data_IF_279020200647
#
_entry.id   IF_279020200647
#
_cell.length_a   1.000
_cell.length_b   1.000
_cell.length_c   1.000
_cell.angle_alpha   90.00
_cell.angle_beta   90.00
_cell.angle_gamma   90.00
#
_symmetry.space_group_name_H-M   'P 1'
#
loop_
_entity.id
_entity.type
_entity.pdbx_description
1 polymer ?
#
# COMPACT_ATOMS: atom_id res chain seq x y z
N UNK A 1 2.64 36.39 85.21
CA UNK A 1 3.67 36.69 84.97
C UNK A 1 4.61 35.54 84.66
N UNK A 2 5.67 35.26 85.37
CA UNK A 2 6.32 34.07 84.85
C UNK A 2 6.39 32.89 84.35
N UNK A 3 4.77 32.61 85.55
CA UNK A 3 3.89 31.22 85.27
C UNK A 3 3.30 30.53 84.60
N UNK A 4 2.76 32.53 83.56
CA UNK A 4 1.74 32.45 82.76
C UNK A 4 2.37 32.28 81.30
N UNK A 5 3.94 32.77 81.34
CA UNK A 5 4.83 32.85 80.33
C UNK A 5 5.33 31.64 80.15
N UNK A 6 5.34 30.80 80.83
CA UNK A 6 6.03 29.14 81.18
C UNK A 6 4.88 28.48 80.79
N UNK A 7 3.76 28.47 81.26
CA UNK A 7 2.48 27.72 80.39
C UNK A 7 2.23 28.19 78.98
N UNK A 8 1.98 29.19 78.37
CA UNK A 8 2.38 29.67 76.85
C UNK A 8 3.11 28.89 76.67
N UNK A 9 4.62 29.00 77.10
CA UNK A 9 5.82 28.45 76.49
C UNK A 9 5.83 26.48 76.38
N UNK A 10 5.45 25.68 77.31
CA UNK A 10 4.91 24.62 77.40
C UNK A 10 3.82 23.94 76.08
N UNK A 11 2.66 24.94 75.96
CA UNK A 11 1.87 24.83 74.58
C UNK A 11 2.00 24.96 73.60
N UNK A 12 3.23 25.97 72.78
CA UNK A 12 3.72 26.16 71.81
C UNK A 12 4.99 24.99 71.53
N UNK A 13 5.56 24.32 72.70
CA UNK A 13 6.84 23.65 72.55
C UNK A 13 5.76 21.92 71.95
N UNK A 14 4.57 21.97 72.61
CA UNK A 14 3.79 20.89 72.55
C UNK A 14 3.45 20.69 71.17
N UNK A 15 2.72 21.73 70.18
CA UNK A 15 2.45 22.21 68.70
C UNK A 15 3.51 21.84 68.07
N UNK A 16 4.61 22.66 68.89
CA UNK A 16 6.01 22.40 67.77
C UNK A 16 6.05 20.90 67.47
N UNK A 17 6.33 20.01 68.64
CA UNK A 17 6.56 18.65 68.78
C UNK A 17 5.60 18.14 67.89
N UNK A 18 4.36 18.14 67.64
CA UNK A 18 3.24 17.91 66.75
C UNK A 18 3.35 18.18 65.63
N UNK A 19 3.71 19.36 64.72
CA UNK A 19 3.61 19.87 63.91
C UNK A 19 5.30 19.29 63.10
N UNK A 20 6.19 19.06 64.02
CA UNK A 20 7.66 18.29 63.54
C UNK A 20 7.34 16.66 63.29
N UNK A 21 6.07 16.17 64.29
CA UNK A 21 6.51 14.71 63.75
C UNK A 21 4.85 14.87 62.70
N UNK A 22 4.43 15.77 62.34
CA UNK A 22 3.46 15.23 60.99
C UNK A 22 4.41 16.27 59.93
N UNK A 23 5.39 16.76 59.43
CA UNK A 23 6.15 16.98 58.82
C UNK A 23 6.96 15.57 58.12
N UNK A 24 8.23 15.19 59.67
CA UNK A 24 8.42 13.84 59.54
C UNK A 24 7.55 12.52 58.50
N UNK A 25 6.20 12.49 59.25
CA UNK A 25 5.56 11.90 58.68
C UNK A 25 5.05 11.95 57.01
N UNK A 26 5.11 13.18 56.61
CA UNK A 26 4.92 13.91 55.45
C UNK A 26 6.27 13.52 54.61
N UNK A 27 7.32 14.13 55.00
CA UNK A 27 9.15 13.50 54.55
C UNK A 27 8.88 12.47 54.23
N UNK A 28 8.61 10.95 54.93
CA UNK A 28 8.84 9.83 54.80
C UNK A 28 7.87 9.16 53.57
N UNK A 29 6.49 9.63 53.18
CA UNK A 29 5.21 9.35 52.43
C UNK A 29 6.00 9.80 51.33
N UNK A 30 6.45 11.41 51.21
CA UNK A 30 7.13 11.90 50.01
C UNK A 30 8.27 11.34 49.11
N UNK A 31 9.15 10.55 50.27
CA UNK A 31 10.08 9.61 49.87
C UNK A 31 9.73 8.19 49.28
N UNK A 32 8.75 7.63 50.07
CA UNK A 32 8.38 6.56 49.41
C UNK A 32 7.25 6.65 48.13
N UNK A 33 6.80 8.02 47.78
CA UNK A 33 6.08 7.94 46.51
C UNK A 33 6.84 8.24 45.83
N UNK A 34 8.16 8.92 45.64
CA UNK A 34 9.04 9.33 44.67
C UNK A 34 10.23 7.95 44.15
N UNK A 35 10.06 6.94 45.74
CA UNK A 35 11.12 5.88 45.37
C UNK A 35 10.14 4.72 44.17
N UNK A 36 9.13 5.22 44.45
CA UNK A 36 7.66 4.33 43.85
C UNK A 36 7.43 4.75 42.25
N UNK A 37 7.71 6.43 42.10
CA UNK A 37 7.72 6.73 40.57
C UNK A 37 8.80 6.67 39.83
N UNK A 38 9.90 6.46 40.63
CA UNK A 38 11.05 6.40 40.01
C UNK A 38 10.85 4.64 39.01
N UNK A 39 10.81 3.87 40.05
CA UNK A 39 10.63 2.31 39.72
C UNK A 39 9.74 1.84 38.37
N UNK A 40 8.57 2.86 38.73
CA UNK A 40 7.24 2.86 37.57
C UNK A 40 7.84 3.46 35.96
N UNK A 41 9.35 4.54 36.23
CA UNK A 41 9.42 5.22 35.25
C UNK A 41 10.72 4.02 34.50
N UNK A 42 11.51 3.54 35.20
CA UNK A 42 12.11 2.58 34.76
C UNK A 42 11.82 1.21 34.14
N UNK A 43 9.88 1.01 34.99
CA UNK A 43 9.70 -0.06 34.31
C UNK A 43 8.90 0.62 32.49
N UNK A 44 8.45 1.80 32.81
CA UNK A 44 7.94 2.31 31.73
C UNK A 44 8.88 2.17 30.57
N UNK A 45 10.22 2.41 30.85
CA UNK A 45 11.01 2.75 29.63
C UNK A 45 11.81 1.33 29.55
N UNK A 46 11.60 0.44 29.96
CA UNK A 46 11.88 -1.27 29.56
C UNK A 46 10.51 -1.90 28.70
N UNK A 47 9.45 -1.51 29.03
CA UNK A 47 8.49 -1.87 28.27
C UNK A 47 8.17 -1.17 26.61
N UNK A 48 9.03 0.16 26.81
CA UNK A 48 8.58 0.91 25.86
C UNK A 48 9.52 0.47 25.09
N UNK A 49 11.11 0.20 25.43
CA UNK A 49 12.49 -0.61 24.68
C UNK A 49 11.72 -1.74 24.21
N UNK A 50 10.76 -2.55 24.91
CA UNK A 50 10.31 -3.89 24.44
C UNK A 50 9.52 -3.54 23.10
N UNK A 51 8.39 -2.60 23.22
CA UNK A 51 7.57 -2.55 22.14
C UNK A 51 8.10 -2.05 20.93
N UNK A 52 9.55 -1.14 20.67
CA UNK A 52 10.23 -0.70 19.71
C UNK A 52 10.36 -1.59 18.95
N UNK A 53 11.17 -2.71 19.93
CA UNK A 53 11.79 -4.10 19.07
C UNK A 53 10.72 -4.55 17.98
N UNK A 54 9.67 -4.39 18.19
CA UNK A 54 8.79 -5.21 17.91
C UNK A 54 8.40 -4.14 16.07
N UNK A 55 8.61 -3.11 16.23
CA UNK A 55 7.92 -2.14 15.15
C UNK A 55 9.02 -2.89 13.83
N UNK A 56 10.52 -3.37 13.98
CA UNK A 56 11.19 -3.76 13.07
C UNK A 56 10.90 -5.04 12.00
N UNK A 57 9.84 -5.73 12.40
CA UNK A 57 9.46 -6.66 11.70
C UNK A 57 8.09 -6.44 11.19
N UNK A 58 7.37 -5.73 11.07
CA UNK A 58 5.88 -5.41 10.77
C UNK A 58 5.83 -6.05 9.04
N UNK A 59 4.81 -7.60 9.15
CA UNK A 59 4.90 -8.17 8.18
C UNK A 59 3.74 -7.52 7.63
N UNK A 60 3.22 -7.55 6.16
CA UNK A 60 1.64 -6.96 5.62
C UNK A 60 0.62 -8.37 5.24
N UNK A 61 -0.23 -8.75 6.27
CA UNK A 61 -0.60 -9.78 6.56
C UNK A 61 -1.94 -9.43 5.02
N UNK A 62 -1.92 -8.41 4.65
CA UNK A 62 -3.19 -8.15 3.44
C UNK A 62 -2.45 -9.32 2.63
N UNK A 63 -1.17 -8.55 1.57
CA UNK A 63 -0.37 -9.25 1.14
C UNK A 63 0.05 -10.83 1.37
N UNK A 64 0.10 -11.25 2.35
CA UNK A 64 0.62 -12.93 2.78
C UNK A 64 -1.16 -13.50 2.85
N UNK A 65 -1.91 -12.85 3.15
CA UNK A 65 -3.12 -13.20 3.04
C UNK A 65 -3.65 -13.59 1.51
N UNK A 66 -3.27 -13.31 0.76
CA UNK A 66 -3.52 -13.04 -0.45
C UNK A 66 -2.84 -13.83 -1.73
N UNK A 67 -1.36 -13.91 -1.26
CA UNK A 67 -0.09 -15.31 -1.59
C UNK A 67 -0.78 -16.48 -1.27
N UNK A 68 -1.13 -16.67 0.14
CA UNK A 68 -1.80 -17.71 0.83
C UNK A 68 -3.13 -18.38 -0.35
N UNK A 69 -4.48 -17.56 -0.43
CA UNK A 69 -5.23 -18.09 -1.02
C UNK A 69 -4.59 -17.92 -2.52
N UNK A 70 -3.82 -17.49 -3.41
CA UNK A 70 -3.42 -17.55 -4.45
C UNK A 70 -2.78 -19.17 -4.82
N UNK A 71 -1.68 -19.66 -3.61
CA UNK A 71 -1.13 -20.80 -3.40
C UNK A 71 -2.23 -21.61 -3.46
N UNK A 72 -3.20 -21.62 -2.57
CA UNK A 72 -3.80 -22.74 -2.01
C UNK A 72 -4.85 -22.90 -4.16
N UNK A 73 -5.07 -22.35 -3.97
CA UNK A 73 -5.93 -22.27 -5.85
C UNK A 73 -4.96 -22.58 -6.82
N UNK A 74 -4.06 -22.48 -6.28
CA UNK A 74 -2.26 -23.29 -7.34
C UNK A 74 -2.49 -24.58 -7.24
N UNK A 75 -2.21 -24.98 -5.71
CA UNK A 75 -1.64 -26.32 -5.44
C UNK A 75 -3.50 -27.01 -6.00
N UNK A 76 -4.68 -26.67 -5.54
CA UNK A 76 -5.65 -27.27 -6.27
C UNK A 76 -5.78 -27.41 -7.94
N UNK A 77 -5.58 -26.70 -8.27
CA UNK A 77 -5.61 -26.91 -10.30
C UNK A 77 -4.12 -27.93 -10.52
N UNK A 78 -3.02 -27.63 -9.35
CA UNK A 78 -1.97 -28.89 -10.43
C UNK A 78 -2.18 -29.95 -9.80
N UNK A 79 -3.71 -30.52 -8.57
CA UNK A 79 -3.97 -31.42 -8.14
C UNK A 79 -5.10 -32.57 -9.37
N UNK A 80 -5.92 -31.21 -9.64
CA UNK A 80 -6.97 -31.69 -10.77
C UNK A 80 -5.64 -31.97 -12.25
N UNK A 81 -4.58 -31.56 -12.66
CA UNK A 81 -4.12 -31.62 -13.63
C UNK A 81 -3.11 -32.58 -13.89
N UNK A 82 -2.46 -33.09 -12.49
CA UNK A 82 -1.84 -33.82 -12.06
C UNK A 82 -2.90 -35.75 -11.67
N UNK A 83 -4.04 -35.42 -11.49
CA UNK A 83 -5.41 -36.47 -11.83
C UNK A 83 -5.40 -37.13 -13.03
N UNK A 84 -5.90 -36.03 -13.63
CA UNK A 84 -6.17 -36.17 -15.20
C UNK A 84 -4.82 -36.36 -16.14
N UNK A 85 -2.82 -36.55 -15.63
CA UNK A 85 -2.27 -36.98 -16.66
C UNK A 85 -2.13 -38.09 -16.03
N UNK A 86 -2.39 -38.69 -14.50
CA UNK A 86 -1.95 -40.13 -14.11
C UNK A 86 -3.55 -40.75 -14.56
N UNK A 87 -4.53 -40.60 -14.91
CA UNK A 87 -5.44 -41.13 -15.51
C UNK A 87 -5.04 -41.67 -17.09
N UNK A 88 -4.59 -40.37 -18.08
CA UNK A 88 -4.56 -40.58 -19.17
C UNK A 88 -3.30 -41.66 -19.56
N UNK A 89 -2.18 -41.39 -18.73
CA UNK A 89 -0.88 -42.15 -18.71
C UNK A 89 -1.60 -44.18 -17.99
N UNK A 90 -2.33 -43.78 -16.73
CA UNK A 90 -2.30 -45.04 -16.97
C UNK A 90 -3.28 -46.08 -18.07
N UNK A 91 -4.39 -45.44 -17.99
CA UNK A 91 -4.86 -46.19 -19.49
C UNK A 91 -4.31 -46.10 -20.26
N UNK A 92 -3.26 -45.26 -21.09
CA UNK A 92 -2.19 -45.68 -22.13
C UNK A 92 -1.57 -46.59 -21.92
N UNK A 93 -1.06 -46.67 -20.72
CA UNK A 93 -0.21 -47.89 -20.32
C UNK A 93 -1.16 -49.39 -20.37
N UNK A 94 -2.42 -49.22 -19.53
CA UNK A 94 -2.99 -50.56 -19.60
C UNK A 94 -3.21 -51.15 -20.92
N UNK A 95 -3.87 -50.11 -21.76
CA UNK A 95 -4.04 -50.48 -23.27
C UNK A 95 -2.50 -51.03 -24.10
N UNK A 96 -1.30 -50.13 -23.61
CA UNK A 96 0.04 -50.65 -24.33
C UNK A 96 0.40 -52.54 -23.66
N UNK A 97 -0.08 -52.31 -22.48
CA UNK A 97 0.13 -53.61 -21.77
C UNK A 97 -0.70 -54.84 -22.27
N UNK A 98 -1.83 -54.69 -23.21
CA UNK A 98 -2.74 -55.36 -22.96
C UNK A 98 -3.89 -55.60 -22.50
N UNK A 99 -3.88 -54.59 -20.96
CA UNK A 99 -5.08 -55.53 -20.13
C UNK A 99 -5.83 -54.78 -20.42
N UNK A 100 -6.00 -53.68 -21.41
CA UNK A 100 -7.42 -53.02 -21.87
C UNK A 100 -8.18 -53.79 -22.90
N UNK A 101 -7.81 -54.95 -23.33
CA UNK A 101 -8.13 -55.87 -24.81
C UNK A 101 -9.96 -56.56 -24.58
N UNK A 102 -10.11 -56.31 -22.90
CA UNK A 102 -11.50 -56.77 -22.65
C UNK A 102 -12.73 -56.34 -23.30
N UNK A 103 -12.73 -54.76 -23.72
CA UNK A 103 -13.70 -54.31 -24.38
C UNK A 103 -13.95 -54.26 -26.22
N UNK A 104 -12.70 -54.39 -26.59
CA UNK A 104 -12.34 -54.55 -28.39
C UNK A 104 -12.79 -55.89 -28.93
N UNK A 105 -12.58 -57.21 -27.87
CA UNK A 105 -13.23 -58.43 -28.39
C UNK A 105 -14.60 -58.53 -28.35
N UNK A 106 -15.23 -57.55 -28.33
CA UNK A 106 -17.00 -57.95 -28.19
C UNK A 106 -17.34 -57.34 -29.38
N UNK A 107 -16.44 -56.74 -30.51
CA UNK A 107 -16.92 -55.72 -31.76
C UNK A 107 -16.42 -56.28 -32.95
N UNK A 108 -15.82 -57.34 -33.85
CA UNK A 108 -15.63 -57.83 -34.48
C UNK A 108 -14.73 -58.34 -34.93
N UNK A 109 -13.92 -59.00 -35.38
CA UNK A 109 -14.92 -60.04 -36.34
C UNK A 109 -13.81 -60.89 -36.99
N UNK A 110 -14.96 -62.56 -37.48
CA UNK A 110 -14.52 -63.48 -38.00
C UNK A 110 -13.37 -62.89 -39.84
N UNK A 111 -12.42 -63.59 -39.74
CA UNK A 111 -11.70 -63.21 -40.76
C UNK A 111 -10.14 -63.64 -40.50
N UNK A 112 -9.59 -64.63 -42.08
CA UNK A 112 -8.91 -65.60 -41.74
C UNK A 112 -7.22 -64.87 -42.95
N UNK A 113 -6.18 -64.58 -42.06
CA UNK A 113 -4.82 -64.05 -42.40
C UNK A 113 -4.19 -65.14 -42.23
N UNK A 114 -2.88 -64.80 -43.02
CA UNK A 114 -1.39 -65.11 -43.21
C UNK A 114 -0.78 -64.93 -41.75
N UNK A 115 0.03 -66.16 -41.21
CA UNK A 115 1.29 -65.68 -39.82
C UNK A 115 2.06 -64.60 -40.33
N UNK A 116 2.43 -64.50 -41.98
CA UNK A 116 3.50 -63.53 -41.95
C UNK A 116 3.13 -62.15 -42.04
N UNK A 117 1.43 -61.59 -41.64
CA UNK A 117 1.26 -60.52 -41.03
C UNK A 117 0.93 -60.23 -40.05
N UNK A 118 0.94 -61.16 -39.39
CA UNK A 118 1.25 -60.57 -37.54
C UNK A 118 2.58 -61.25 -36.96
N UNK A 119 3.55 -60.64 -37.55
CA UNK A 119 4.97 -60.30 -37.38
C UNK A 119 5.45 -58.64 -37.73
N UNK A 120 4.40 -58.02 -38.52
CA UNK A 120 4.65 -56.88 -38.70
C UNK A 120 3.67 -56.36 -38.02
N UNK A 121 2.38 -56.57 -38.24
CA UNK A 121 1.69 -55.76 -37.10
C UNK A 121 2.01 -55.78 -35.72
N UNK A 122 3.05 -56.00 -35.40
CA UNK A 122 3.20 -55.87 -33.74
C UNK A 122 3.86 -54.72 -33.39
N UNK A 123 4.11 -53.71 -34.39
CA UNK A 123 5.03 -52.83 -34.01
C UNK A 123 3.66 -51.61 -34.07
N UNK A 124 2.61 -51.38 -34.91
CA UNK A 124 1.89 -50.44 -34.72
C UNK A 124 0.48 -50.74 -34.49
N UNK A 125 -0.13 -49.86 -33.69
CA UNK A 125 -1.34 -50.23 -33.00
C UNK A 125 -2.18 -48.85 -33.45
N UNK A 126 -3.33 -48.69 -33.48
CA UNK A 126 -4.64 -48.22 -34.14
C UNK A 126 -4.47 -46.99 -32.24
N UNK A 127 -4.30 -45.83 -33.11
CA UNK A 127 -4.45 -44.65 -31.73
C UNK A 127 -6.15 -44.46 -31.20
N UNK A 128 -6.05 -44.68 -30.55
CA UNK A 128 -7.60 -44.07 -29.73
C UNK A 128 -7.78 -42.97 -29.88
N UNK A 129 -6.82 -42.12 -29.70
CA UNK A 129 -7.15 -40.38 -29.43
C UNK A 129 -8.08 -40.26 -31.00
N UNK A 130 -6.94 -40.68 -31.98
CA UNK A 130 -7.21 -40.00 -33.24
C UNK A 130 -7.61 -40.95 -34.71
N UNK A 131 -7.56 -41.84 -33.80
CA UNK A 131 -8.32 -43.92 -35.09
C UNK A 131 -7.25 -43.84 -35.92
N UNK A 132 -5.58 -43.34 -35.74
CA UNK A 132 -4.67 -43.36 -37.29
C UNK A 132 -3.34 -44.62 -36.71
N UNK A 133 -3.84 -45.28 -37.71
CA UNK A 133 -1.75 -46.22 -37.13
C UNK A 133 -0.56 -45.25 -36.98
N UNK A 134 -0.78 -45.61 -35.80
CA UNK A 134 0.81 -45.57 -35.35
C UNK A 134 1.99 -46.41 -34.44
N UNK A 135 2.99 -46.15 -34.31
CA UNK A 135 4.13 -46.93 -33.96
C UNK A 135 4.05 -46.71 -32.42
N UNK A 136 3.96 -48.13 -31.84
CA UNK A 136 4.03 -48.13 -30.09
C UNK A 136 4.83 -47.58 -29.63
N UNK A 137 6.06 -47.69 -30.45
CA UNK A 137 7.36 -46.69 -29.82
C UNK A 137 6.90 -44.91 -29.54
N UNK A 138 6.19 -44.93 -30.43
CA UNK A 138 6.06 -43.08 -30.77
C UNK A 138 4.64 -43.15 -29.37
N UNK A 139 3.86 -43.47 -29.08
CA UNK A 139 2.89 -44.07 -27.92
C UNK A 139 3.58 -43.94 -27.09
N UNK A 140 4.63 -44.59 -26.82
CA UNK A 140 5.35 -44.62 -25.29
C UNK A 140 6.44 -43.57 -25.07
N UNK A 141 6.62 -42.86 -26.17
CA UNK A 141 7.47 -41.88 -26.10
C UNK A 141 6.29 -40.33 -25.84
N UNK A 142 5.44 -40.59 -26.06
CA UNK A 142 3.95 -39.96 -25.60
C UNK A 142 3.88 -39.85 -24.31
N UNK A 143 3.80 -40.84 -23.78
CA UNK A 143 3.34 -41.47 -22.22
C UNK A 143 4.57 -41.13 -21.49
N UNK A 144 5.76 -41.15 -21.78
CA UNK A 144 6.75 -40.82 -21.01
C UNK A 144 7.25 -39.67 -21.14
N UNK A 145 6.54 -38.31 -22.09
CA UNK A 145 6.38 -37.40 -21.97
C UNK A 145 5.65 -36.49 -21.10
N UNK A 146 4.38 -37.29 -20.85
CA UNK A 146 3.07 -37.49 -20.19
C UNK A 146 3.74 -37.35 -18.55
N UNK A 147 4.55 -38.61 -18.69
CA UNK A 147 5.05 -38.38 -17.14
C UNK A 147 5.86 -37.73 -16.49
N UNK A 148 6.75 -37.44 -17.32
CA UNK A 148 8.15 -36.39 -17.23
C UNK A 148 6.97 -35.07 -16.19
N UNK A 149 5.80 -34.46 -17.99
CA UNK A 149 5.61 -33.34 -17.30
C UNK A 149 4.57 -33.67 -15.88
N UNK A 150 3.86 -34.90 -15.73
CA UNK A 150 3.03 -34.87 -14.41
C UNK A 150 4.36 -34.72 -13.16
N UNK A 151 5.54 -35.64 -13.23
CA UNK A 151 6.77 -35.35 -12.09
C UNK A 151 7.23 -33.79 -11.89
N UNK A 152 7.14 -33.29 -12.79
CA UNK A 152 7.43 -31.75 -12.85
C UNK A 152 6.66 -31.01 -12.34
N UNK A 153 4.64 -31.13 -12.47
CA UNK A 153 3.85 -30.65 -11.85
C UNK A 153 3.72 -31.04 -10.12
N UNK A 154 4.39 -32.40 -10.01
CA UNK A 154 4.60 -32.72 -8.63
C UNK A 154 5.03 -32.37 -7.40
N UNK A 155 6.52 -31.84 -8.15
CA UNK A 155 7.55 -30.73 -7.82
C UNK A 155 6.88 -29.60 -7.12
N UNK A 156 6.29 -29.12 -8.43
CA UNK A 156 5.98 -27.63 -8.93
C UNK A 156 4.23 -27.58 -7.49
N UNK A 157 3.93 -28.08 -7.03
CA UNK A 157 3.25 -28.82 -5.91
C UNK A 157 4.00 -28.77 -4.62
N UNK A 158 4.65 -29.71 -4.59
CA UNK A 158 5.60 -30.03 -3.39
C UNK A 158 6.34 -28.50 -3.06
N UNK A 159 6.79 -27.48 -3.96
CA UNK A 159 7.06 -26.56 -3.72
C UNK A 159 6.40 -25.39 -3.18
N UNK A 160 5.26 -25.58 -3.77
CA UNK A 160 4.10 -24.67 -3.56
C UNK A 160 3.48 -24.64 -1.80
N UNK A 161 3.45 -26.22 -1.55
CA UNK A 161 3.14 -26.27 -0.31
C UNK A 161 4.29 -26.08 0.74
N UNK A 162 5.21 -26.06 0.40
CA UNK A 162 6.52 -25.84 1.13
C UNK A 162 6.48 -24.23 1.54
N UNK A 163 6.04 -23.16 0.21
CA UNK A 163 5.88 -22.06 0.50
C UNK A 163 4.33 -21.50 1.35
N UNK A 164 3.68 -22.36 1.13
CA UNK A 164 2.27 -22.66 2.33
C UNK A 164 2.46 -22.33 3.35
N UNK A 165 3.35 -23.31 4.00
CA UNK A 165 4.07 -24.16 5.38
C UNK A 165 4.12 -23.09 5.86
N UNK A 166 5.36 -21.84 5.08
CA UNK A 166 6.15 -20.93 5.44
C UNK A 166 5.23 -19.66 5.73
N UNK A 167 3.93 -18.98 4.97
CA UNK A 167 3.45 -18.06 4.46
C UNK A 167 2.59 -18.77 5.91
N UNK A 168 2.14 -19.17 6.40
CA UNK A 168 0.81 -19.79 7.60
C UNK A 168 1.81 -19.73 9.04
N UNK A 169 3.24 -20.19 9.02
CA UNK A 169 3.87 -19.92 10.00
C UNK A 169 4.23 -18.16 10.17
N UNK A 170 4.51 -17.41 9.46
CA UNK A 170 4.89 -16.05 9.14
C UNK A 170 3.60 -15.46 9.63
N UNK A 171 2.65 -15.91 9.38
CA UNK A 171 1.12 -15.17 9.66
C UNK A 171 1.34 -15.80 11.23
N UNK A 172 0.98 -16.42 11.56
CA UNK A 172 0.90 -16.80 13.15
C UNK A 172 1.80 -16.16 13.85
N UNK A 173 2.97 -15.81 13.41
CA UNK A 173 4.22 -15.43 13.80
C UNK A 173 3.52 -13.43 14.09
N UNK A 174 3.46 -13.35 12.95
CA UNK A 174 2.85 -11.53 12.87
C UNK A 174 1.18 -11.92 13.69
N UNK A 175 0.45 -12.35 13.80
CA UNK A 175 -0.50 -12.83 14.29
C UNK A 175 -0.16 -12.56 15.84
N UNK A 176 1.00 -13.19 16.79
CA UNK A 176 1.50 -13.47 18.12
C UNK A 176 1.98 -11.79 17.71
N UNK A 177 2.92 -11.67 17.33
CA UNK A 177 3.15 -10.15 17.61
C UNK A 177 2.47 -9.15 17.62
N UNK A 178 1.38 -8.78 17.29
CA UNK A 178 0.35 -7.74 17.29
C UNK A 178 -0.58 -7.96 18.41
N UNK A 179 -0.56 -9.19 19.20
CA UNK A 179 -1.29 -9.49 20.02
C UNK A 179 -0.43 -9.12 21.13
N UNK A 180 0.81 -9.34 21.39
CA UNK A 180 1.88 -9.12 22.84
C UNK A 180 1.94 -7.71 22.29
N UNK A 181 2.18 -6.68 21.05
CA UNK A 181 2.00 -5.32 21.18
C UNK A 181 1.25 -4.44 21.83
N UNK A 182 -0.16 -5.23 21.34
CA UNK A 182 -1.51 -4.81 21.87
C UNK A 182 -1.21 -5.02 23.82
N UNK A 183 -0.77 -6.18 24.20
CA UNK A 183 -0.82 -5.96 25.56
C UNK A 183 0.15 -5.12 26.16
N UNK A 184 1.42 -4.87 25.17
CA UNK A 184 2.11 -4.12 25.99
C UNK A 184 1.78 -2.69 26.19
N UNK A 185 1.38 -2.09 25.07
CA UNK A 185 0.67 -1.00 24.87
C UNK A 185 -0.48 -0.63 26.19
N UNK A 186 -1.34 -1.72 26.33
CA UNK A 186 -2.55 -1.48 27.00
C UNK A 186 -2.12 -1.66 29.10
N UNK A 187 -0.17 -2.12 29.13
CA UNK A 187 -0.23 -1.94 30.03
C UNK A 187 0.83 -0.61 30.23
N UNK A 188 1.33 -0.44 29.36
CA UNK A 188 2.16 0.98 29.52
C UNK A 188 1.08 2.11 29.38
N UNK A 189 -0.74 2.46 28.85
CA UNK A 189 -1.23 3.34 29.16
C UNK A 189 -1.38 3.28 30.81
N UNK A 190 -1.92 1.54 31.57
CA UNK A 190 -1.79 1.91 33.01
C UNK A 190 -0.99 2.12 33.75
N UNK A 191 0.50 2.05 33.67
CA UNK A 191 1.73 2.36 34.03
C UNK A 191 1.70 3.98 33.95
N UNK A 192 1.53 4.71 32.86
CA UNK A 192 1.19 6.32 32.74
C UNK A 192 -0.23 6.85 33.68
N UNK A 193 -1.04 5.92 33.73
CA UNK A 193 -2.32 6.60 34.46
C UNK A 193 -1.76 6.64 36.07
N UNK A 194 -1.00 5.32 36.53
CA UNK A 194 -0.36 5.65 37.59
C UNK A 194 0.51 6.63 37.89
N UNK A 195 1.58 6.26 37.32
CA UNK A 195 2.55 7.79 36.97
C UNK A 195 1.74 8.70 37.67
N UNK A 196 0.51 9.18 36.43
CA UNK A 196 0.25 10.46 36.67
C UNK A 196 -0.67 10.83 38.26
N UNK A 197 -1.13 10.07 38.64
CA UNK A 197 -1.73 9.59 39.95
C UNK A 197 -0.78 9.76 41.28
N UNK A 198 0.46 9.21 40.88
CA UNK A 198 1.25 9.06 41.84
C UNK A 198 2.38 10.43 41.81
N UNK A 199 2.41 11.53 40.93
CA UNK A 199 3.15 12.54 40.57
C UNK A 199 2.31 13.36 41.51
N UNK A 200 0.88 13.63 40.91
CA UNK A 200 0.02 14.46 41.31
C UNK A 200 -0.14 14.39 43.35
N UNK A 201 0.45 13.03 43.84
CA UNK A 201 0.32 12.88 45.41
C UNK A 201 1.47 13.57 45.64
N UNK A 202 2.81 13.45 45.09
CA UNK A 202 4.10 13.81 45.18
C UNK A 202 3.78 15.32 45.45
N UNK A 203 2.97 16.21 44.48
CA UNK A 203 2.71 17.79 44.56
C UNK A 203 2.09 18.14 45.78
N UNK A 204 0.98 17.50 45.78
CA UNK A 204 0.08 17.45 47.17
C UNK A 204 0.66 17.56 48.62
N UNK A 205 1.65 16.60 48.66
CA UNK A 205 2.28 16.19 49.39
C UNK A 205 3.81 17.13 50.06
N UNK A 206 4.40 17.61 48.85
CA UNK A 206 5.28 18.87 48.83
C UNK A 206 4.40 20.19 49.47
N UNK A 207 3.86 20.26 48.72
CA UNK A 207 2.65 21.60 49.41
C UNK A 207 2.57 21.55 50.97
N UNK A 208 2.10 20.41 51.30
CA UNK A 208 2.05 20.01 52.43
C UNK A 208 3.08 19.98 53.44
N UNK A 209 3.73 19.66 52.91
CA UNK A 209 5.70 19.77 54.01
C UNK A 209 5.73 21.12 54.01
N UNK A 210 5.63 21.83 52.81
CA UNK A 210 6.09 23.84 52.71
C UNK A 210 5.18 24.15 53.63
N UNK A 211 3.82 24.24 54.61
CA UNK A 211 2.98 24.26 54.82
C UNK A 211 3.53 24.12 56.41
N UNK A 212 4.03 22.79 56.67
CA UNK A 212 3.97 22.45 57.80
C UNK A 212 5.47 22.92 58.22
N UNK A 213 6.41 23.28 57.30
CA UNK A 213 7.70 23.99 57.67
C UNK A 213 7.46 25.24 58.02
N UNK A 214 6.96 25.70 57.54
CA UNK A 214 6.45 27.28 57.44
C UNK A 214 5.91 27.53 59.20
N UNK A 215 5.17 26.59 59.39
CA UNK A 215 4.42 26.26 60.82
C UNK A 215 5.39 25.78 61.80
N UNK A 216 6.47 25.08 61.73
CA UNK A 216 7.53 24.81 62.40
C UNK A 216 8.45 26.26 62.76
N UNK A 217 8.93 26.69 61.74
CA UNK A 217 9.36 27.85 61.64
C UNK A 217 8.86 28.97 62.59
N UNK A 218 7.78 29.48 62.55
CA UNK A 218 6.88 30.09 63.41
C UNK A 218 6.28 29.37 64.87
N UNK A 219 6.30 28.52 65.26
CA UNK A 219 6.42 28.52 66.08
C UNK A 219 7.75 27.94 66.96
N UNK A 220 8.71 27.78 66.23
CA UNK A 220 10.01 28.13 67.05
C UNK A 220 10.64 29.64 67.31
N UNK A 221 10.37 30.30 66.51
CA UNK A 221 10.31 31.72 66.67
C UNK A 221 9.75 31.96 67.91
N UNK A 222 8.51 31.71 68.01
CA UNK A 222 7.95 32.04 69.29
C UNK A 222 7.86 31.39 70.43
N UNK A 223 8.35 30.01 70.42
CA UNK A 223 9.09 29.55 71.62
C UNK A 223 10.55 30.29 72.11
N UNK A 224 11.07 30.85 71.00
CA UNK A 224 12.27 31.51 71.00
C UNK A 224 12.04 32.70 71.84
N UNK A 225 11.48 33.69 71.45
CA UNK A 225 10.63 34.84 71.77
C UNK A 225 10.01 35.03 73.55
N UNK A 226 9.21 33.28 73.34
CA UNK A 226 8.85 33.24 75.13
C UNK A 226 10.21 32.71 75.84
N UNK A 227 10.65 31.72 75.38
CA UNK A 227 11.87 31.26 76.25
C UNK A 227 13.25 32.67 76.60
N UNK A 228 12.93 34.02 76.00
CA UNK A 228 13.81 34.53 76.02
C UNK A 228 13.07 35.41 77.13
N UNK A 229 12.27 35.66 77.60
CA UNK A 229 11.41 36.71 78.00
C UNK A 229 11.55 35.17 79.90
N UNK A 230 11.60 34.33 79.60
CA UNK A 230 11.79 33.62 80.58
C UNK A 230 13.33 33.47 81.23
N UNK A 231 14.18 33.97 80.91
CA UNK A 231 15.56 33.97 81.19
C UNK A 231 16.74 32.43 81.59
N UNK A 232 16.16 31.58 79.78
CA UNK A 232 16.99 30.34 79.99
C UNK A 232 17.60 30.56 78.29
N UNK A 233 19.15 29.76 78.70
CA UNK A 233 20.29 29.75 77.91
C UNK A 233 19.61 28.93 76.41
N UNK A 234 20.57 29.03 75.28
CA UNK A 234 19.45 28.91 74.46
C UNK A 234 19.52 27.71 73.43
N UNK A 235 20.75 26.69 73.40
CA UNK A 235 21.55 26.52 72.45
C UNK A 235 20.95 25.33 71.77
N UNK A 236 19.52 24.36 72.33
CA UNK A 236 19.01 23.73 71.84
C UNK A 236 17.92 23.99 70.80
N UNK A 237 17.45 24.78 70.86
CA UNK A 237 16.26 25.14 69.75
C UNK A 237 17.32 25.45 68.65
N UNK A 238 18.44 26.56 68.72
CA UNK A 238 19.37 27.05 67.91
C UNK A 238 19.64 25.93 67.41
N UNK A 239 20.16 24.90 67.58
CA UNK A 239 20.25 23.70 66.78
C UNK A 239 19.40 22.77 66.42
N UNK A 240 18.16 23.03 66.74
CA UNK A 240 17.29 22.43 65.94
C UNK A 240 16.92 23.21 64.88
N UNK A 241 16.67 24.68 65.01
CA UNK A 241 16.73 25.36 63.82
C UNK A 241 17.79 24.73 62.55
N UNK A 242 18.99 24.94 62.80
CA UNK A 242 20.17 24.44 62.03
C UNK A 242 20.13 23.32 61.44
N UNK A 243 19.29 22.09 61.92
CA UNK A 243 19.07 20.94 61.26
C UNK A 243 17.70 21.26 60.68
N UNK A 244 16.74 22.04 61.11
CA UNK A 244 16.05 22.14 60.19
C UNK A 244 16.15 22.92 58.58
N UNK A 245 17.09 23.67 58.80
CA UNK A 245 17.51 24.38 57.57
C UNK A 245 18.44 23.46 56.86
N UNK A 246 19.13 23.05 57.23
CA UNK A 246 19.82 21.81 56.37
C UNK A 246 18.88 21.23 55.93
N UNK A 247 17.82 20.49 56.88
CA UNK A 247 17.11 19.61 56.15
C UNK A 247 16.04 19.88 54.97
N UNK A 248 15.93 21.50 55.01
CA UNK A 248 15.18 22.10 54.29
C UNK A 248 15.71 22.02 52.51
N UNK A 249 17.28 22.59 52.50
CA UNK A 249 18.08 22.42 51.76
C UNK A 249 18.22 21.11 50.89
N UNK A 250 17.92 20.42 51.81
CA UNK A 250 17.93 19.03 51.39
C UNK A 250 16.74 18.64 50.67
N UNK A 251 15.72 18.78 51.14
CA UNK A 251 14.62 18.25 50.06
C UNK A 251 14.53 19.28 49.16
N UNK A 252 14.82 20.98 49.06
CA UNK A 252 14.42 21.19 47.72
C UNK A 252 15.59 20.89 46.76
N UNK A 253 17.02 20.26 47.54
CA UNK A 253 17.51 19.91 45.89
C UNK A 253 17.08 18.81 45.73
N UNK A 254 15.96 17.93 46.80
CA UNK A 254 15.90 16.72 46.20
C UNK A 254 14.47 16.98 44.62
N UNK A 255 13.68 17.92 45.46
CA UNK A 255 12.56 18.60 44.17
C UNK A 255 13.69 19.40 43.04
N UNK A 256 14.70 19.78 42.97
CA UNK A 256 15.23 20.10 41.94
C UNK A 256 15.57 18.98 41.20
N UNK A 257 16.25 17.94 41.89
CA UNK A 257 16.63 16.89 41.22
C UNK A 257 15.50 15.93 40.10
N UNK A 258 13.91 15.79 40.97
CA UNK A 258 12.58 15.50 40.59
C UNK A 258 12.52 16.46 39.31
N UNK A 259 12.56 17.28 39.26
CA UNK A 259 12.36 18.30 38.51
C UNK A 259 13.02 18.06 37.16
N UNK A 260 14.39 17.87 37.34
CA UNK A 260 15.51 17.74 36.24
C UNK A 260 15.18 16.52 35.74
N UNK A 261 14.52 15.36 36.09
CA UNK A 261 14.03 14.20 35.98
C UNK A 261 13.05 14.30 35.04
N UNK A 262 12.30 15.14 35.62
CA UNK A 262 10.78 15.02 34.53
C UNK A 262 10.79 15.67 33.64
N UNK A 263 11.59 17.07 33.25
CA UNK A 263 12.37 17.33 32.24
C UNK A 263 13.22 16.49 30.92
N UNK A 264 13.62 15.78 31.27
CA UNK A 264 14.51 14.99 31.01
C UNK A 264 13.73 13.68 30.31
N UNK A 265 12.77 13.14 30.80
CA UNK A 265 11.70 12.39 30.62
C UNK A 265 10.86 13.27 29.54
N UNK A 266 10.38 14.35 29.28
CA UNK A 266 10.23 15.35 28.56
C UNK A 266 10.54 15.30 27.14
N UNK A 267 11.80 15.47 27.50
CA UNK A 267 13.10 15.53 26.72
C UNK A 267 13.19 14.07 25.70
N UNK A 268 13.12 13.51 26.48
CA UNK A 268 13.31 11.67 25.86
C UNK A 268 11.80 11.41 24.97
N UNK A 269 10.82 12.19 25.14
CA UNK A 269 9.78 11.72 24.30
C UNK A 269 9.66 12.86 22.70
N UNK A 270 10.28 13.76 23.34
CA UNK A 270 10.81 14.78 22.07
C UNK A 270 11.12 13.80 21.17
N UNK A 271 12.50 13.26 21.38
CA UNK A 271 13.44 12.19 20.46
C UNK A 271 12.79 11.73 19.43
N UNK A 272 12.14 10.37 20.60
CA UNK A 272 10.63 9.52 19.87
C UNK A 272 10.09 10.46 19.37
N UNK A 273 9.50 11.43 19.08
CA UNK A 273 8.33 11.91 18.27
C UNK A 273 8.64 12.65 16.96
N UNK A 274 10.30 13.16 16.97
CA UNK A 274 11.40 13.34 16.21
C UNK A 274 11.88 12.05 15.15
N UNK A 275 11.73 11.09 15.91
CA UNK A 275 12.06 9.65 14.87
C UNK A 275 11.40 9.34 14.58
N UNK A 276 10.28 9.51 14.63
CA UNK A 276 8.68 8.67 13.92
C UNK A 276 8.35 9.67 12.88
N UNK A 277 8.10 11.24 13.15
CA UNK A 277 8.56 12.15 11.70
C UNK A 277 9.30 11.72 10.74
N UNK A 278 10.61 11.45 11.33
CA UNK A 278 11.91 11.00 9.88
C UNK A 278 11.24 10.08 9.23
N UNK A 279 10.73 8.79 9.91
CA UNK A 279 9.96 7.68 9.66
C UNK A 279 9.25 8.20 7.91
N UNK A 280 8.16 8.56 8.79
CA UNK A 280 6.86 9.46 8.03
C UNK A 280 7.22 10.15 6.52
N UNK A 281 8.29 10.87 7.13
CA UNK A 281 9.01 11.55 5.92
C UNK A 281 9.57 10.82 4.43
N UNK A 282 10.05 10.22 5.12
CA UNK A 282 10.77 9.35 4.75
C UNK A 282 9.77 8.41 3.82
N UNK A 283 8.69 7.61 3.95
CA UNK A 283 7.43 6.80 3.31
C UNK A 283 7.11 7.74 2.57
N UNK A 284 6.68 8.89 2.87
CA UNK A 284 6.34 10.77 2.04
C UNK A 284 6.85 10.20 0.80
N UNK A 285 7.92 10.58 0.78
CA UNK A 285 9.20 10.63 -0.67
C UNK A 285 9.31 9.18 -0.96
N UNK A 286 9.41 8.18 -0.30
CA UNK A 286 9.10 7.41 -1.50
C UNK A 286 7.76 7.05 -1.74
N UNK A 287 6.62 6.92 -1.59
CA UNK A 287 5.00 7.28 -1.95
C UNK A 287 5.06 7.98 -3.22
N UNK A 288 5.52 9.35 -3.04
CA UNK A 288 5.82 10.42 -4.06
C UNK A 288 6.62 10.12 -5.53
N UNK A 289 7.75 9.84 -5.22
CA UNK A 289 8.61 8.94 -6.11
C UNK A 289 7.94 7.53 -6.88
N UNK A 290 7.37 6.56 -6.41
CA UNK A 290 6.78 6.09 -6.57
C UNK A 290 5.25 6.65 -7.68
N UNK A 291 4.73 7.49 -7.38
CA UNK A 291 3.72 8.42 -7.80
C UNK A 291 4.15 8.89 -8.91
N UNK A 292 5.09 9.64 -9.00
CA UNK A 292 5.59 10.20 -9.97
C UNK A 292 6.38 9.68 -11.12
N UNK A 293 6.78 7.93 -10.79
CA UNK A 293 7.11 7.08 -11.38
C UNK A 293 5.64 6.66 -12.38
N UNK A 294 4.79 5.92 -11.99
CA UNK A 294 3.83 6.28 -12.24
C UNK A 294 3.07 6.99 -13.13
N UNK A 295 3.05 8.22 -12.80
CA UNK A 295 2.96 8.93 -13.90
C UNK A 295 3.56 9.15 -14.90
N UNK A 296 5.08 9.15 -15.08
CA UNK A 296 5.98 8.84 -16.10
C UNK A 296 5.39 8.08 -16.81
N UNK A 297 5.30 6.84 -16.60
CA UNK A 297 4.87 5.48 -16.81
C UNK A 297 3.90 4.89 -18.03
N UNK A 298 2.47 5.65 -17.25
CA UNK A 298 1.18 5.99 -17.66
C UNK A 298 1.39 6.82 -18.98
N UNK A 299 2.04 8.04 -18.89
CA UNK A 299 1.93 9.46 -19.67
C UNK A 299 2.89 8.86 -21.08
N UNK A 300 3.87 7.97 -20.49
CA UNK A 300 4.67 7.46 -22.21
C UNK A 300 3.73 6.52 -22.74
N UNK A 301 3.06 5.36 -22.07
CA UNK A 301 2.18 4.37 -23.00
C UNK A 301 1.06 5.37 -23.64
N UNK A 302 0.47 6.38 -22.75
CA UNK A 302 -0.17 6.86 -23.33
C UNK A 302 0.35 8.09 -24.63
N UNK A 303 1.16 8.30 -24.83
CA UNK A 303 1.51 9.03 -25.81
C UNK A 303 2.53 7.89 -26.94
N UNK A 304 2.69 6.70 -26.77
CA UNK A 304 2.76 5.82 -27.59
C UNK A 304 1.59 4.71 -28.12
N UNK A 305 0.86 4.76 -27.48
CA UNK A 305 -0.58 4.56 -28.09
C UNK A 305 -1.34 5.25 -28.97
N UNK A 306 -0.95 6.98 -28.45
CA UNK A 306 -1.86 7.93 -29.38
C UNK A 306 -0.98 8.15 -30.43
N UNK A 307 0.16 8.01 -30.82
CA UNK A 307 1.28 7.51 -31.88
C UNK A 307 0.77 6.75 -32.71
N UNK A 308 0.76 5.82 -32.13
CA UNK A 308 0.20 4.16 -32.77
C UNK A 308 -1.09 4.45 -33.64
N UNK A 309 -1.87 5.14 -32.87
CA UNK A 309 -3.42 5.30 -33.42
C UNK A 309 -3.57 6.52 -34.58
N UNK A 310 -2.57 7.65 -34.46
CA UNK A 310 -2.17 8.38 -35.30
C UNK A 310 -1.91 7.66 -36.62
N UNK A 311 -0.81 7.49 -36.35
CA UNK A 311 -0.21 6.24 -37.65
C UNK A 311 -1.63 5.60 -38.60
N UNK A 312 -2.38 4.89 -37.68
CA UNK A 312 -3.51 3.87 -38.01
C UNK A 312 -4.17 4.52 -39.26
N UNK A 313 -4.70 5.77 -38.30
CA UNK A 313 -5.83 6.77 -38.60
C UNK A 313 -5.06 7.02 -40.11
N UNK A 314 -4.06 7.85 -40.12
CA UNK A 314 -3.57 8.74 -41.15
C UNK A 314 -3.17 8.00 -42.48
N UNK A 315 -2.88 6.42 -42.01
CA UNK A 315 -2.75 5.49 -43.00
C UNK A 315 -3.79 5.05 -44.22
N UNK A 316 -5.06 5.18 -43.16
CA UNK A 316 -6.21 4.55 -43.31
C UNK A 316 -6.73 5.81 -44.67
N UNK A 317 -6.68 7.41 -43.94
CA UNK A 317 -6.67 8.33 -44.78
C UNK A 317 -5.82 8.26 -45.98
N UNK A 318 -4.38 8.18 -46.17
CA UNK A 318 -3.96 7.79 -46.88
C UNK A 318 -3.45 9.07 -48.07
N UNK A 319 -3.44 9.90 -47.01
CA UNK A 319 -3.34 11.64 -47.23
C UNK A 319 -1.60 11.64 -47.86
N UNK A 320 -1.34 12.15 -48.78
CA UNK A 320 -0.10 11.96 -49.50
C UNK A 320 0.24 13.26 -49.17
N UNK A 321 0.22 14.38 -48.89
CA UNK A 321 0.54 15.65 -48.44
C UNK A 321 1.07 15.55 -47.14
N UNK A 322 1.20 14.34 -46.16
CA UNK A 322 1.37 14.61 -45.19
C UNK A 322 1.98 13.12 -44.46
N UNK A 323 3.42 13.17 -44.51
CA UNK A 323 4.07 12.10 -44.21
C UNK A 323 3.69 11.96 -42.73
N UNK A 324 3.58 12.52 -41.51
CA UNK A 324 3.66 11.75 -40.38
C UNK A 324 3.20 12.57 -39.46
N UNK A 325 2.40 12.43 -38.25
CA UNK A 325 1.83 13.46 -37.23
C UNK A 325 2.72 12.21 -36.30
N UNK A 326 3.45 13.37 -34.98
CA UNK A 326 3.31 12.79 -33.56
C UNK A 326 3.06 13.54 -32.61
N UNK A 327 2.89 12.73 -31.67
CA UNK A 327 3.06 14.18 -30.24
C UNK A 327 4.55 13.59 -29.33
N UNK A 328 5.06 15.00 -29.19
CA UNK A 328 6.87 14.48 -27.84
C UNK A 328 5.49 14.89 -26.55
N UNK A 329 5.94 14.66 -25.76
CA UNK A 329 6.14 14.81 -24.45
C UNK A 329 7.72 15.75 -23.90
N UNK A 330 7.35 16.77 -23.83
CA UNK A 330 9.01 17.34 -23.49
C UNK A 330 8.46 18.33 -21.94
N UNK A 331 9.70 18.82 -21.58
CA UNK A 331 9.58 19.02 -19.89
C UNK A 331 10.17 20.78 -19.68
N UNK A 332 9.13 21.28 -19.38
CA UNK A 332 9.39 23.02 -19.71
C UNK A 332 9.53 23.53 -18.47
N UNK A 333 10.37 24.18 -17.98
CA UNK A 333 10.50 24.87 -16.88
C UNK A 333 9.56 26.53 -16.87
N UNK A 334 8.85 26.13 -16.27
CA UNK A 334 7.50 27.27 -16.07
C UNK A 334 7.43 28.15 -14.64
N UNK A 335 7.37 29.42 -14.49
CA UNK A 335 7.32 29.82 -13.51
C UNK A 335 5.93 29.81 -12.62
N UNK A 336 5.79 29.16 -11.43
CA UNK A 336 4.86 29.22 -10.92
C UNK A 336 5.23 30.05 -9.38
N UNK A 337 4.93 31.05 -9.24
CA UNK A 337 4.89 31.96 -8.28
C UNK A 337 6.19 32.52 -8.53
N UNK A 338 6.65 32.32 -6.53
CA UNK A 338 7.99 32.58 -6.66
C UNK A 338 9.14 31.73 -7.30
N UNK A 339 8.58 30.37 -7.95
CA UNK A 339 9.63 29.04 -7.83
C UNK A 339 9.63 28.33 -9.71
N UNK A 340 10.33 28.17 -10.21
CA UNK A 340 10.05 27.60 -11.38
C UNK A 340 10.19 25.95 -11.32
N UNK A 341 9.08 25.40 -11.53
CA UNK A 341 8.43 24.28 -11.53
C UNK A 341 8.78 23.36 -12.94
N UNK A 342 9.71 22.76 -13.06
CA UNK A 342 9.21 21.31 -14.60
C UNK A 342 7.71 21.25 -14.62
N UNK A 343 7.06 21.33 -15.77
CA UNK A 343 6.14 20.58 -16.49
C UNK A 343 6.26 19.91 -17.41
N UNK A 344 5.09 18.71 -17.48
CA UNK A 344 5.23 18.38 -18.91
C UNK A 344 3.79 19.04 -19.83
N UNK A 345 4.30 19.30 -20.90
CA UNK A 345 3.87 19.81 -22.08
C UNK A 345 3.80 18.61 -23.28
N UNK A 346 3.06 18.63 -24.13
CA UNK A 346 2.65 17.79 -25.34
C UNK A 346 2.98 18.98 -25.99
N UNK A 347 3.78 18.32 -27.50
CA UNK A 347 3.89 19.07 -28.79
C UNK A 347 3.34 18.36 -29.45
N UNK A 348 2.76 18.59 -30.67
CA UNK A 348 2.58 18.39 -32.36
C UNK A 348 3.56 18.34 -33.03
N UNK A 349 3.96 17.36 -33.70
CA UNK A 349 5.34 17.75 -34.71
C UNK A 349 4.37 17.04 -35.84
N UNK A 350 4.43 17.52 -37.08
CA UNK A 350 3.95 17.22 -38.80
C UNK A 350 4.97 17.32 -39.27
N UNK A 351 4.93 16.49 -39.99
CA UNK A 351 5.87 15.93 -41.05
C UNK A 351 5.44 16.08 -42.50
N UNK A 352 5.42 16.97 -43.32
CA UNK A 352 4.86 17.22 -45.00
C UNK A 352 5.57 16.63 -45.60
N UNK A 353 5.21 16.05 -47.20
CA UNK A 353 5.84 16.13 -48.23
C UNK A 353 6.15 17.18 -49.70
N UNK A 354 6.50 17.87 -49.80
CA UNK A 354 6.39 19.03 -50.97
C UNK A 354 6.41 17.83 -52.37
N UNK A 355 5.50 18.71 -53.58
CA UNK A 355 5.44 17.74 -54.87
C UNK A 355 7.00 17.55 -55.55
N UNK A 356 8.06 18.06 -54.97
CA UNK A 356 9.37 17.49 -55.38
C UNK A 356 10.14 16.52 -54.37
N UNK A 357 8.79 15.80 -53.71
CA UNK A 357 9.29 14.71 -52.86
C UNK A 357 10.43 14.94 -51.43
N UNK A 358 10.48 16.00 -51.32
CA UNK A 358 11.37 16.73 -50.12
C UNK A 358 10.37 16.50 -48.66
N UNK A 359 10.93 15.90 -47.64
CA UNK A 359 10.10 16.23 -46.16
C UNK A 359 10.59 17.39 -45.25
N UNK A 360 9.80 17.72 -44.73
CA UNK A 360 10.17 18.96 -43.84
C UNK A 360 8.73 19.16 -42.53
N UNK A 361 9.64 19.62 -41.55
CA UNK A 361 8.62 19.41 -40.34
C UNK A 361 7.84 20.75 -40.45
N UNK A 362 6.38 20.93 -39.79
CA UNK A 362 5.68 22.44 -39.63
C UNK A 362 4.53 22.68 -38.82
N UNK A 363 4.34 23.43 -38.64
CA UNK A 363 3.50 24.17 -37.39
C UNK A 363 1.77 23.66 -38.07
N UNK A 364 0.95 23.32 -37.08
CA UNK A 364 -0.44 23.58 -36.97
C UNK A 364 -0.74 25.12 -37.85
N UNK A 365 -0.04 25.91 -37.67
CA UNK A 365 -0.21 27.07 -38.04
C UNK A 365 -0.01 27.83 -39.04
N UNK A 366 0.42 26.68 -40.04
CA UNK A 366 1.20 27.16 -41.30
C UNK A 366 0.33 25.94 -42.58
N UNK A 367 -0.19 24.89 -41.97
CA UNK A 367 -1.10 24.56 -42.82
C UNK A 367 -2.37 24.50 -43.53
N UNK A 368 -2.68 24.19 -44.14
CA UNK A 368 -3.65 24.55 -45.26
C UNK A 368 -4.78 24.09 -44.70
N UNK A 369 -5.95 24.48 -44.91
CA UNK A 369 -7.48 24.39 -44.05
C UNK A 369 -7.66 22.55 -44.28
N UNK A 370 -7.84 21.92 -45.15
CA UNK A 370 -7.85 20.44 -45.33
C UNK A 370 -6.81 19.97 -44.62
N UNK A 371 -5.33 20.55 -44.66
CA UNK A 371 -4.73 19.31 -43.85
C UNK A 371 -4.81 19.92 -42.45
N UNK A 372 -4.89 20.95 -42.16
CA UNK A 372 -5.52 21.75 -40.28
C UNK A 372 -6.86 20.25 -40.03
N UNK A 373 -8.05 20.17 -41.06
CA UNK A 373 -8.86 19.24 -40.85
C UNK A 373 -8.30 17.66 -40.55
N UNK A 374 -7.69 17.29 -41.49
CA UNK A 374 -7.15 15.68 -41.60
C UNK A 374 -6.49 15.51 -39.90
N UNK A 375 -5.29 16.27 -40.31
CA UNK A 375 -4.52 16.07 -38.66
C UNK A 375 -5.38 16.61 -37.20
N UNK A 376 -6.41 17.93 -37.42
CA UNK A 376 -7.93 17.61 -36.57
C UNK A 376 -8.87 16.17 -36.27
N UNK A 377 -8.86 15.75 -37.12
CA UNK A 377 -9.74 14.11 -37.31
C UNK A 377 -8.55 13.26 -36.51
N UNK A 378 -7.65 13.48 -37.05
CA UNK A 378 -6.61 11.85 -36.88
C UNK A 378 -6.09 12.44 -35.41
N UNK A 379 -6.04 13.12 -34.66
CA UNK A 379 -5.51 13.54 -33.53
C UNK A 379 -6.98 12.99 -33.16
N UNK A 380 -8.34 13.58 -33.28
CA UNK A 380 -9.30 13.10 -32.23
C UNK A 380 -9.75 12.27 -32.52
N UNK A 381 -9.50 11.10 -33.26
CA UNK A 381 -10.18 9.30 -33.47
C UNK A 381 -8.89 8.49 -32.47
N UNK A 382 -7.89 9.40 -32.69
CA UNK A 382 -6.72 8.65 -31.65
C UNK A 382 -7.02 8.79 -30.76
N UNK A 383 -7.57 10.11 -29.95
CA UNK A 383 -7.55 10.16 -28.54
C UNK A 383 -8.64 9.65 -28.43
N UNK A 384 -9.68 9.13 -29.22
CA UNK A 384 -11.09 8.69 -28.47
C UNK A 384 -10.71 7.17 -28.61
N UNK A 385 -10.10 6.77 -29.57
CA UNK A 385 -9.31 5.13 -28.71
C UNK A 385 -8.51 5.03 -27.80
N UNK A 386 -7.25 5.72 -27.47
CA UNK A 386 -6.50 5.78 -26.97
C UNK A 386 -7.54 6.08 -25.44
N UNK A 387 -8.27 6.81 -25.13
CA UNK A 387 -8.93 6.88 -23.86
C UNK A 387 -9.94 6.33 -23.64
N UNK A 388 -10.19 5.56 -24.94
CA UNK A 388 -11.68 5.23 -24.95
C UNK A 388 -12.98 5.28 -24.44
N UNK A 389 -13.72 6.21 -24.99
CA UNK A 389 -14.22 6.99 -25.02
C UNK A 389 -15.25 6.55 -25.26
N UNK A 390 -15.32 5.73 -26.03
CA UNK A 390 -16.52 4.99 -26.64
C UNK A 390 -17.11 4.16 -25.44
N UNK A 391 -16.69 3.58 -24.41
CA UNK A 391 -17.23 2.83 -23.16
C UNK A 391 -17.85 4.36 -22.17
N UNK A 392 -17.83 5.33 -22.28
CA UNK A 392 -18.38 6.20 -21.34
C UNK A 392 -19.45 7.10 -22.49
N UNK A 393 -19.16 7.51 -24.00
CA UNK A 393 -20.11 7.70 -24.64
C UNK A 393 -19.98 7.15 -26.13
N UNK A 394 -21.36 6.68 -25.70
CA UNK A 394 -22.02 5.52 -27.30
C UNK A 394 -21.96 5.78 -28.50
N UNK A 395 -22.45 7.31 -28.48
CA UNK A 395 -22.36 7.64 -29.63
C UNK A 395 -21.53 8.65 -30.63
N UNK A 396 -21.01 8.30 -31.74
CA UNK A 396 -20.32 8.93 -32.47
C UNK A 396 -20.89 9.67 -33.61
N UNK A 397 -20.43 11.21 -34.20
CA UNK A 397 -21.33 11.68 -35.23
C UNK A 397 -20.01 11.92 -35.98
N UNK A 398 -20.07 11.81 -37.02
CA UNK A 398 -18.98 12.13 -38.03
C UNK A 398 -20.26 13.08 -39.15
N UNK A 399 -19.80 14.08 -39.25
CA UNK A 399 -20.11 15.44 -39.89
C UNK A 399 -18.97 16.00 -40.51
N UNK A 400 -19.37 16.56 -41.44
CA UNK A 400 -18.54 17.29 -42.92
C UNK A 400 -17.27 16.55 -43.06
N UNK A 401 -17.06 15.17 -43.22
CA UNK A 401 -15.86 14.26 -43.75
C UNK A 401 -15.98 14.91 -45.48
N UNK A 402 -16.49 16.34 -46.19
CA UNK A 402 -16.08 16.43 -47.30
C UNK A 402 -15.11 16.22 -47.93
N UNK A 403 -14.00 16.66 -46.99
CA UNK A 403 -12.76 16.86 -47.19
C UNK A 403 -11.48 15.52 -48.20
N UNK A 404 -12.58 14.50 -47.74
CA UNK A 404 -12.48 13.00 -47.64
C UNK A 404 -13.14 12.22 -48.48
N UNK A 405 -12.18 11.54 -50.09
CA UNK A 405 -12.76 11.15 -50.73
C UNK A 405 -14.07 9.52 -50.13
N UNK A 406 -15.03 9.18 -50.98
CA UNK A 406 -15.78 8.19 -50.31
C UNK A 406 -15.00 6.76 -50.31
N UNK A 407 -13.74 6.45 -51.10
CA UNK A 407 -13.21 4.93 -50.73
C UNK A 407 -12.46 5.37 -49.24
N UNK A 408 -11.77 6.09 -48.65
CA UNK A 408 -11.39 6.59 -47.32
C UNK A 408 -12.07 7.07 -46.62
N UNK A 409 -13.49 7.39 -46.83
CA UNK A 409 -14.37 7.34 -45.54
C UNK A 409 -15.07 5.62 -45.32
N UNK A 410 -15.37 5.25 -46.31
CA UNK A 410 -15.83 4.01 -46.18
C UNK A 410 -14.54 3.00 -45.35
N UNK A 411 -13.58 3.40 -45.45
CA UNK A 411 -12.23 2.46 -44.67
C UNK A 411 -12.04 2.81 -43.45
N UNK A 412 -12.22 4.20 -43.23
CA UNK A 412 -12.90 4.96 -41.74
C UNK A 412 -14.10 4.95 -40.94
N UNK A 413 -15.22 4.24 -41.61
CA UNK A 413 -16.16 3.94 -40.83
C UNK A 413 -16.14 2.58 -40.73
N UNK A 414 -15.59 1.87 -41.58
CA UNK A 414 -15.57 0.29 -41.17
C UNK A 414 -14.43 -0.16 -40.16
N UNK A 415 -13.45 1.32 -39.96
CA UNK A 415 -12.58 0.58 -39.03
C UNK A 415 -13.53 0.95 -37.67
N UNK A 416 -14.42 1.84 -37.93
CA UNK A 416 -14.53 2.70 -36.26
C UNK A 416 -15.98 1.80 -35.48
N UNK A 417 -16.65 1.45 -36.92
CA UNK A 417 -17.92 0.65 -36.58
C UNK A 417 -17.90 -0.30 -35.43
N UNK A 418 -16.90 -1.02 -35.07
CA UNK A 418 -16.34 -1.80 -33.70
C UNK A 418 -16.47 -0.81 -32.04
N UNK A 419 -16.60 -0.12 -32.32
CA UNK A 419 -16.60 1.13 -30.64
C UNK A 419 -17.66 1.29 -30.68
N UNK A 420 -18.17 2.18 -30.95
CA UNK A 420 -19.61 2.92 -30.42
C UNK A 420 -20.30 2.35 -30.99
N UNK A 421 -21.38 1.93 -29.55
CA UNK A 421 -22.73 1.54 -29.81
C UNK A 421 -23.57 1.93 -31.35
N UNK A 422 -23.08 3.60 -31.83
CA UNK A 422 -24.12 3.80 -32.41
C UNK A 422 -23.36 5.00 -33.25
N UNK A 423 -22.73 4.54 -34.19
CA UNK A 423 -21.82 5.72 -35.32
C UNK A 423 -22.67 6.02 -36.69
N UNK A 424 -22.97 7.32 -36.34
CA UNK A 424 -23.74 8.26 -37.57
C UNK A 424 -22.81 9.25 -38.45
N UNK A 425 -22.89 9.15 -39.47
CA UNK A 425 -22.02 9.80 -40.47
C UNK A 425 -23.09 10.38 -41.85
N UNK A 426 -22.71 11.96 -41.60
CA UNK A 426 -23.54 13.00 -42.66
C UNK A 426 -22.56 12.67 -43.75
N UNK A 427 -23.05 12.65 -45.36
CA UNK A 427 -22.48 12.11 -45.57
C UNK A 427 -23.33 12.63 -47.04
N UNK A 428 -22.41 13.18 -48.25
CA UNK A 428 -23.19 13.47 -49.75
C UNK A 428 -23.38 12.00 -50.30
N UNK A 429 -24.57 12.12 -51.22
CA UNK A 429 -24.67 11.03 -51.94
C UNK A 429 -23.98 10.30 -52.89
N UNK A 430 -22.92 10.46 -53.41
CA UNK A 430 -21.53 10.21 -53.69
C UNK A 430 -20.70 9.11 -53.09
N UNK A 431 -21.03 9.94 -51.78
CA UNK A 431 -20.00 9.01 -50.77
C UNK A 431 -20.64 8.06 -50.24
N UNK A 432 -21.96 8.40 -50.08
CA UNK A 432 -22.72 7.23 -49.65
C UNK A 432 -22.52 5.97 -50.36
N UNK A 433 -22.50 6.14 -51.37
CA UNK A 433 -22.73 4.70 -52.38
C UNK A 433 -21.20 4.25 -52.13
N UNK A 434 -19.88 4.17 -51.53
CA UNK A 434 -19.25 3.71 -51.30
C UNK A 434 -19.55 2.89 -49.95
N UNK A 435 -20.05 3.15 -49.14
CA UNK A 435 -20.22 2.48 -47.96
C UNK A 435 -21.56 1.16 -47.92
N UNK A 436 -21.02 -0.05 -47.46
CA UNK A 436 -21.82 -0.67 -47.87
C UNK A 436 -23.69 -1.09 -47.78
N UNK A 437 -24.40 -2.37 -48.28
CA UNK A 437 -25.71 -1.57 -48.05
C UNK A 437 -26.92 -1.58 -46.98
N UNK A 438 -25.73 -2.28 -45.93
CA UNK A 438 -26.11 -2.69 -44.99
C UNK A 438 -26.75 -1.88 -43.67
N UNK A 439 -25.87 -0.57 -43.89
CA UNK A 439 -26.11 0.61 -43.21
C UNK A 439 -27.20 1.61 -43.74
N UNK A 440 -28.33 1.79 -42.70
CA UNK A 440 -29.32 2.35 -42.76
C UNK A 440 -29.27 3.82 -43.24
N UNK A 441 -29.76 4.00 -44.51
CA UNK A 441 -29.59 5.59 -45.27
C UNK A 441 -30.73 6.26 -44.37
N UNK A 442 -30.24 7.76 -43.90
CA UNK A 442 -31.63 8.37 -43.87
C UNK A 442 -31.76 9.77 -44.39
N UNK A 443 -32.68 10.01 -45.30
CA UNK A 443 -32.32 11.08 -46.03
C UNK A 443 -32.79 12.39 -45.50
N UNK A 444 -32.38 13.59 -45.74
CA UNK A 444 -32.79 15.31 -44.96
C UNK A 444 -33.51 15.55 -45.55
N UNK A 445 -35.11 16.19 -45.21
CA UNK A 445 -36.24 16.40 -45.76
C UNK A 445 -37.19 15.79 -46.49
N UNK A 446 -36.84 14.18 -46.23
CA UNK A 446 -38.17 13.26 -46.52
C UNK A 446 -38.91 13.41 -45.08
N UNK A 447 -40.18 12.75 -44.48
CA UNK A 447 -41.17 13.20 -43.47
C UNK A 447 -40.80 11.75 -43.24
N UNK A 448 -40.13 12.21 -41.60
CA UNK A 448 -39.56 10.53 -40.64
C UNK A 448 -40.86 10.86 -39.55
N UNK A 449 -41.43 9.35 -40.77
CA UNK A 449 -42.44 9.09 -39.79
C UNK A 449 -42.30 7.81 -39.15
N UNK A 450 -42.44 7.93 -37.51
CA UNK A 450 -41.60 6.77 -36.92
C UNK A 450 -43.03 5.57 -37.04
N UNK A 451 -42.37 4.13 -37.54
CA UNK A 451 -42.96 3.55 -38.24
C UNK A 451 -42.99 2.68 -36.20
N UNK A 452 -44.08 2.25 -36.11
CA UNK A 452 -44.76 1.61 -34.31
C UNK A 452 -43.92 0.44 -34.12
#
# INVERSE_FOLDING_TARGET
>A
TQREHQAELDEVLSELQSARSDLESVRFRLQSERESVESLREERSELQSELDSFDAEAVDRGEASDRIESVRSRIESLNSTISELQTVVQYTEDVLDGKAGLVEDSLGADGDGSVTDQLVSSETTTCWTCGTEVDRDQIRGTTDRLREVRDEKREERAELRRELDELERSMRAAEQAERDRRKLRDKLRRLEDELDRRTGQIESLTDRREELAEQVDALEADASELRGQSGGEGDLIELHRELNEVEFALDRTRDDLASVHDELDELDDRFDEREELEREREQVNEELEAARTRIRSLTAAAVESFNEEMETVLDLLGYDNIERVWLERVERRVREGRRKVEKAQFELHIVRASDSGAVYEDSIDHLSESEREVVGLVFALAGYLVHEVYEEVPFMLLDSVEAIDAGRIAALVDHFEQYPTFLVAALLPEDAQALDASYRRVTWGTDVTPAA
#
